data_IF_892117217066
#
_entry.id   IF_892117217066
#
_cell.length_a   1.000
_cell.length_b   1.000
_cell.length_c   1.000
_cell.angle_alpha   90.00
_cell.angle_beta   90.00
_cell.angle_gamma   90.00
#
_symmetry.space_group_name_H-M   'P 1'
#
loop_
_entity.id
_entity.type
_entity.pdbx_description
1 polymer ?
#
# COMPACT_ATOMS: atom_id res chain seq x y z
N UNK A 1 -1.27 -6.33 6.58
CA UNK A 1 -1.21 -5.29 7.69
C UNK A 1 0.36 -4.85 7.75
N UNK A 2 0.51 -3.85 8.60
CA UNK A 2 1.82 -3.11 8.58
C UNK A 2 2.92 -4.41 9.29
N UNK A 3 3.83 -4.37 9.60
CA UNK A 3 5.12 -5.49 10.60
C UNK A 3 4.47 -5.58 11.54
N UNK A 4 4.49 -4.66 11.95
CA UNK A 4 3.58 -4.65 13.38
C UNK A 4 2.85 -5.21 13.73
N UNK A 5 1.90 -5.24 12.85
CA UNK A 5 0.00 -5.51 12.67
C UNK A 5 -0.49 -4.74 13.47
N UNK A 6 -0.49 -3.21 13.70
CA UNK A 6 -0.76 -2.72 13.95
C UNK A 6 -2.15 -1.52 13.22
N UNK A 7 -1.72 -1.71 12.07
CA UNK A 7 -2.41 -1.00 10.94
C UNK A 7 -2.64 -2.08 9.85
N UNK A 8 -3.44 -1.50 9.06
CA UNK A 8 -4.09 -2.19 7.85
C UNK A 8 -3.61 -1.13 6.49
N UNK A 9 -2.77 -1.81 5.90
CA UNK A 9 -2.11 -0.61 4.73
C UNK A 9 -3.01 -1.35 3.55
N UNK A 10 -3.15 -0.10 2.37
CA UNK A 10 -3.39 -0.37 1.48
C UNK A 10 -3.28 0.44 0.36
N UNK A 11 -2.94 0.30 -1.02
CA UNK A 11 -2.67 1.40 -1.78
C UNK A 11 -4.62 2.24 -2.23
N UNK A 12 -4.35 3.27 -2.17
CA UNK A 12 -6.02 3.79 -2.65
C UNK A 12 -6.28 5.02 -3.31
N UNK A 13 -7.10 4.52 -4.35
CA UNK A 13 -7.35 5.74 -5.32
C UNK A 13 -8.65 6.16 -4.73
N UNK A 14 -7.92 8.03 -4.66
CA UNK A 14 -8.91 8.65 -4.04
C UNK A 14 -9.73 9.42 -4.98
N UNK A 15 -9.81 9.03 -6.04
CA UNK A 15 -10.37 9.17 -7.18
C UNK A 15 -11.88 8.43 -7.53
N UNK A 16 -11.15 7.00 -7.55
CA UNK A 16 -12.58 6.34 -7.56
C UNK A 16 -12.96 5.30 -6.55
N UNK A 17 -12.68 5.92 -5.25
CA UNK A 17 -12.61 4.83 -3.67
C UNK A 17 -12.59 3.59 -4.02
N UNK A 18 -11.38 3.13 -4.69
CA UNK A 18 -10.99 1.63 -4.80
C UNK A 18 -9.52 1.10 -4.63
N UNK A 19 -9.16 -0.22 -3.66
CA UNK A 19 -8.29 -1.00 -3.84
C UNK A 19 -7.55 -0.67 -5.22
N UNK A 20 -6.02 0.30 -4.80
CA UNK A 20 -5.12 0.05 -6.05
C UNK A 20 -4.17 -1.50 -5.96
N UNK A 21 -4.37 -1.92 -6.99
CA UNK A 21 -3.04 -3.17 -7.06
C UNK A 21 -1.84 -2.65 -8.42
N UNK A 22 -0.76 -1.91 -7.48
CA UNK A 22 -0.08 -1.94 -8.45
C UNK A 22 0.55 -3.01 -9.36
N UNK A 23 0.65 -2.73 -10.74
CA UNK A 23 1.28 -3.84 -12.56
C UNK A 23 2.00 -4.35 -11.24
N UNK A 24 3.25 -5.12 -11.82
CA UNK A 24 4.35 -5.44 -11.95
C UNK A 24 5.31 -4.76 -12.62
N UNK A 25 4.81 -4.31 -14.02
CA UNK A 25 5.59 -3.50 -14.89
C UNK A 25 5.24 -2.01 -14.49
N UNK A 26 4.82 -1.72 -13.49
CA UNK A 26 4.37 0.24 -13.37
C UNK A 26 5.83 1.02 -13.49
N UNK A 27 5.54 1.61 -14.68
CA UNK A 27 6.58 2.60 -15.28
C UNK A 27 6.24 4.19 -14.46
N UNK A 28 5.39 4.35 -14.21
CA UNK A 28 4.91 5.94 -13.58
C UNK A 28 4.05 5.83 -11.82
N UNK A 29 4.01 6.84 -11.45
CA UNK A 29 3.17 7.11 -10.46
C UNK A 29 1.47 7.68 -10.92
N UNK A 30 1.25 6.69 -9.99
CA UNK A 30 -0.64 6.86 -10.45
C UNK A 30 -0.94 8.45 -9.43
N UNK A 31 -1.72 9.75 -9.80
CA UNK A 31 -1.02 10.52 -9.09
C UNK A 31 -2.58 11.15 -7.99
N UNK A 32 -3.45 9.83 -8.16
CA UNK A 32 -4.63 9.93 -7.52
C UNK A 32 -4.84 8.48 -6.49
N UNK A 33 -3.33 7.47 -6.36
CA UNK A 33 -3.04 6.92 -5.88
C UNK A 33 -2.44 7.15 -4.29
N UNK A 34 -2.76 6.88 -3.02
CA UNK A 34 -2.08 7.32 -1.92
C UNK A 34 -1.75 5.40 -1.18
N UNK A 35 -1.20 5.43 -0.09
CA UNK A 35 -1.02 4.50 1.04
C UNK A 35 -1.72 5.14 2.01
N UNK A 36 -2.36 4.17 2.33
CA UNK A 36 -3.58 4.45 3.76
C UNK A 36 -3.22 3.62 4.60
N UNK A 37 -3.19 4.11 5.48
CA UNK A 37 -2.58 3.35 7.35
C UNK A 37 -3.74 3.10 7.84
N UNK A 38 -4.57 2.32 8.13
CA UNK A 38 -5.82 2.25 9.03
C UNK A 38 -5.93 1.85 10.26
N UNK A 39 -5.72 2.18 11.47
CA UNK A 39 -5.45 1.60 12.39
C UNK A 39 -6.43 0.07 12.37
N UNK A 40 -5.85 -0.93 13.18
CA UNK A 40 -6.72 -2.44 13.67
C UNK A 40 -8.05 -1.97 14.58
N UNK A 41 -8.59 -3.00 14.55
CA UNK A 41 -10.01 -3.16 15.02
C UNK A 41 -10.03 -2.68 16.51
N UNK A 42 -9.04 -3.30 17.23
CA UNK A 42 -8.74 -3.04 18.82
C UNK A 42 -8.77 -1.37 18.83
N UNK A 43 -8.34 -0.60 18.15
CA UNK A 43 -7.48 1.01 18.43
C UNK A 43 -9.32 1.63 17.38
N UNK A 44 -9.47 1.45 16.60
CA UNK A 44 -10.91 1.71 16.01
C UNK A 44 -12.13 1.32 17.03
N UNK A 45 -12.29 0.18 17.49
CA UNK A 45 -13.42 0.02 18.11
C UNK A 45 -13.25 -0.76 19.52
N UNK A 46 -12.25 -0.25 20.52
CA UNK A 46 -12.28 -1.63 21.47
C UNK A 46 -13.11 -2.51 22.09
N UNK A 47 -14.19 -1.44 22.16
CA UNK A 47 -15.46 -2.14 22.60
C UNK A 47 -16.57 -3.28 22.16
N UNK A 48 -16.48 -2.96 20.89
CA UNK A 48 -16.44 -4.19 19.79
C UNK A 48 -16.12 -5.41 19.96
N UNK A 49 -14.73 -4.62 19.83
CA UNK A 49 -13.88 -6.28 19.58
C UNK A 49 -13.78 -7.13 21.01
N UNK A 50 -13.93 -5.81 22.03
CA UNK A 50 -13.71 -6.63 23.64
C UNK A 50 -15.60 -7.45 23.54
N UNK A 51 -16.38 -7.23 23.27
CA UNK A 51 -17.53 -8.13 22.81
C UNK A 51 -17.09 -9.19 21.50
N UNK A 52 -16.81 -8.89 21.04
CA UNK A 52 -16.15 -10.09 19.42
C UNK A 52 -15.60 -11.14 20.41
N UNK A 53 -14.88 -10.88 21.39
CA UNK A 53 -13.81 -11.77 21.88
C UNK A 53 -14.41 -12.44 23.18
N UNK A 54 -15.42 -11.92 24.03
CA UNK A 54 -16.34 -12.16 25.22
C UNK A 54 -15.45 -11.78 26.31
N UNK A 55 -14.48 -10.47 26.23
CA UNK A 55 -13.74 -10.07 27.15
C UNK A 55 -15.05 -8.72 27.80
N UNK A 56 -13.92 -8.42 29.11
CA UNK A 56 -15.46 -7.22 29.79
C UNK A 56 -15.15 -5.81 28.79
N UNK A 57 -16.20 -5.54 28.54
CA UNK A 57 -16.39 -3.88 27.38
C UNK A 57 -15.41 -2.75 27.72
N UNK A 58 -14.73 -3.07 28.97
CA UNK A 58 -13.60 -1.98 29.52
C UNK A 58 -12.39 -2.38 29.17
N UNK A 59 -12.21 -3.72 28.70
CA UNK A 59 -11.22 -4.15 28.99
C UNK A 59 -9.87 -3.77 28.34
N UNK A 60 -10.31 -3.78 27.17
CA UNK A 60 -9.37 -2.78 25.67
C UNK A 60 -9.28 -1.50 25.57
N UNK A 61 -10.01 -0.97 26.63
CA UNK A 61 -10.03 0.71 26.81
C UNK A 61 -8.89 1.09 27.79
N UNK A 62 -7.92 0.41 28.14
CA UNK A 62 -6.72 0.27 29.19
C UNK A 62 -5.63 0.44 28.09
N UNK A 63 -5.67 -0.58 27.12
CA UNK A 63 -4.09 -0.73 25.76
C UNK A 63 -4.74 0.71 24.82
N UNK A 64 -5.73 0.64 24.75
CA UNK A 64 -6.63 1.45 23.25
C UNK A 64 -7.89 2.16 24.23
N UNK A 65 -7.42 3.35 24.52
CA UNK A 65 -8.23 4.28 25.14
C UNK A 65 -9.14 4.92 23.90
N UNK A 66 -10.27 5.94 24.45
CA UNK A 66 -11.05 5.68 23.02
C UNK A 66 -10.54 7.60 22.80
N UNK A 67 -10.74 7.96 21.35
CA UNK A 67 -9.54 9.42 20.71
C UNK A 67 -11.12 9.88 20.02
N UNK A 68 -11.35 11.18 20.28
CA UNK A 68 -12.42 11.51 19.70
C UNK A 68 -12.36 11.97 17.88
N UNK A 69 -10.85 11.77 17.63
CA UNK A 69 -10.55 12.12 16.77
C UNK A 69 -9.20 11.06 16.17
N UNK A 70 -9.97 9.82 15.33
CA UNK A 70 -8.90 8.99 15.38
C UNK A 70 -9.01 9.15 13.45
N UNK A 71 -8.21 9.20 13.03
CA UNK A 71 -8.20 9.39 11.61
C UNK A 71 -6.71 8.50 11.10
N UNK A 72 -7.10 8.28 9.31
CA UNK A 72 -6.01 6.91 9.03
C UNK A 72 -5.21 8.04 8.61
N UNK A 73 -3.74 7.26 8.21
CA UNK A 73 -2.42 8.15 8.15
C UNK A 73 -2.81 7.76 6.41
N UNK A 74 -2.20 9.09 5.62
CA UNK A 74 -2.43 9.32 3.95
C UNK A 74 -1.00 9.39 4.03
N UNK A 75 -0.05 8.81 3.30
CA UNK A 75 1.79 8.89 2.92
C UNK A 75 1.02 9.05 1.21
N UNK A 76 1.83 10.00 0.77
CA UNK A 76 2.24 9.68 -0.76
C UNK A 76 3.12 9.05 -1.37
N UNK A 77 2.61 8.55 -2.49
CA UNK A 77 3.28 7.36 -3.30
C UNK A 77 4.92 7.54 -3.42
N UNK A 78 5.36 9.27 -3.82
CA UNK A 78 6.66 9.76 -3.46
C UNK A 78 7.24 9.31 -2.17
N UNK A 79 7.06 9.62 -1.36
CA UNK A 79 7.61 9.10 -0.26
C UNK A 79 7.85 7.02 0.14
N UNK A 80 7.16 6.45 -0.61
CA UNK A 80 7.21 5.24 -0.33
C UNK A 80 8.54 4.47 -1.15
N UNK A 81 8.75 3.20 -1.17
CA UNK A 81 9.43 2.35 -2.33
C UNK A 81 9.28 2.18 -3.53
N UNK A 82 7.79 2.54 -4.17
CA UNK A 82 7.88 2.57 -5.34
C UNK A 82 8.40 3.71 -6.61
N UNK A 83 9.05 4.60 -6.06
CA UNK A 83 9.78 5.15 -7.07
C UNK A 83 11.01 4.53 -7.56
N UNK A 84 11.73 4.06 -6.33
CA UNK A 84 12.51 3.21 -6.85
C UNK A 84 12.14 1.72 -7.64
N UNK A 85 11.18 0.80 -7.35
CA UNK A 85 10.30 0.39 -7.68
C UNK A 85 10.53 0.22 -9.84
N UNK A 86 9.62 1.64 -9.76
CA UNK A 86 10.12 1.99 -11.12
C UNK A 86 10.62 2.16 -11.65
N UNK A 87 11.75 3.07 -11.47
CA UNK A 87 13.05 3.25 -11.93
C UNK A 87 13.63 1.83 -12.32
N UNK A 88 13.68 1.06 -11.39
CA UNK A 88 14.36 -0.77 -11.89
C UNK A 88 13.33 -1.21 -12.73
N UNK A 89 12.21 -1.33 -13.02
CA UNK A 89 11.29 -1.27 -14.04
C UNK A 89 11.96 -1.11 -15.36
N UNK A 90 11.66 0.44 -15.45
CA UNK A 90 12.31 1.32 -16.35
C UNK A 90 13.55 0.94 -16.97
N UNK A 91 14.74 0.44 -15.97
CA UNK A 91 16.42 -0.51 -16.65
C UNK A 91 15.65 -1.57 -17.03
N UNK A 92 15.12 -2.48 -16.65
CA UNK A 92 14.51 -3.65 -17.16
C UNK A 92 14.01 -3.56 -18.66
N UNK A 93 12.82 -2.68 -18.89
CA UNK A 93 12.68 -2.30 -20.05
C UNK A 93 13.60 -1.67 -21.08
N UNK A 94 14.33 -0.73 -20.83
CA UNK A 94 15.68 -0.74 -21.68
C UNK A 94 16.45 -1.81 -22.09
N UNK A 95 16.73 -2.46 -20.97
CA UNK A 95 17.71 -3.46 -21.54
C UNK A 95 17.21 -4.35 -22.08
N UNK A 96 15.92 -4.82 -22.42
CA UNK A 96 15.21 -5.72 -22.89
C UNK A 96 15.00 -5.15 -24.42
N UNK A 97 15.14 -3.88 -24.57
CA UNK A 97 14.36 -3.42 -26.03
C UNK A 97 15.98 -3.44 -26.69
N UNK A 98 17.24 -3.13 -26.01
CA UNK A 98 18.62 -2.74 -26.93
C UNK A 98 18.53 -4.80 -27.00
N UNK A 99 18.55 -5.64 -26.61
CA UNK A 99 18.81 -6.68 -26.87
C UNK A 99 18.00 -7.45 -28.01
N UNK A 100 16.63 -7.11 -28.37
CA UNK A 100 15.67 -7.49 -29.37
C UNK A 100 16.60 -7.24 -30.33
N UNK A 101 16.61 -5.39 -30.41
CA UNK A 101 16.91 -4.50 -31.86
C UNK A 101 18.60 -5.13 -32.44
N UNK A 102 19.66 -5.84 -31.59
CA UNK A 102 20.78 -6.85 -31.38
C UNK A 102 20.06 -8.15 -32.21
N UNK A 103 18.83 -8.58 -32.23
CA UNK A 103 18.94 -9.96 -32.27
C UNK A 103 18.15 -9.69 -34.08
N UNK A 104 17.64 -8.79 -34.11
CA UNK A 104 16.65 -8.70 -35.54
C UNK A 104 17.99 -8.40 -36.59
N UNK A 105 19.01 -7.51 -36.59
CA UNK A 105 20.01 -7.42 -37.17
C UNK A 105 21.17 -8.58 -37.74
N UNK A 106 20.63 -9.66 -36.93
CA UNK A 106 21.58 -10.66 -37.14
C UNK A 106 20.70 -11.92 -37.97
N UNK A 107 19.56 -11.71 -37.98
CA UNK A 107 19.12 -12.95 -39.38
C UNK A 107 18.96 -12.23 -40.93
N UNK A 108 19.35 -11.50 -41.19
CA UNK A 108 19.57 -11.26 -42.61
C UNK A 108 20.42 -11.66 -43.06
N UNK A 109 20.67 -13.04 -43.68
CA UNK A 109 21.87 -13.45 -45.24
C UNK A 109 21.14 -14.60 -45.55
#
# INVERSE_FOLDING_TARGET
MSDSGEEYLCFYNTETHELFEPDENLLELPEKVVVLEIPCEARLDPVAVAREYGLGVTDLLNDHPFQMNLKAKVTPLSETGLPEYIQNNKRLAAGNSLYNENQSHKRGR
#
